data_IF_909058178914
#
_entry.id   IF_909058178914
#
_cell.length_a   1.000
_cell.length_b   1.000
_cell.length_c   1.000
_cell.angle_alpha   90.00
_cell.angle_beta   90.00
_cell.angle_gamma   90.00
#
_symmetry.space_group_name_H-M   'P 1'
#
loop_
_entity.id
_entity.type
_entity.pdbx_description
1 polymer ?
#
# COMPACT_ATOMS: atom_id res chain seq x y z
N UNK A 1 38.06 -44.72 11.72
CA UNK A 1 39.21 -44.65 11.35
C UNK A 1 39.41 -42.53 11.48
N UNK A 2 39.54 -41.80 12.68
CA UNK A 2 40.67 -40.79 12.52
C UNK A 2 39.94 -40.14 11.08
N UNK A 3 40.22 -38.34 12.27
CA UNK A 3 40.26 -37.47 13.48
C UNK A 3 40.17 -36.24 12.99
N UNK A 4 39.36 -35.51 14.12
CA UNK A 4 39.85 -34.59 14.69
C UNK A 4 40.38 -33.28 14.04
N UNK A 5 39.70 -31.82 13.88
CA UNK A 5 40.32 -31.03 15.14
C UNK A 5 39.91 -29.82 14.34
N UNK A 6 38.58 -29.21 15.61
CA UNK A 6 39.39 -28.59 16.50
C UNK A 6 40.41 -27.36 16.08
N UNK A 7 39.35 -26.00 15.79
CA UNK A 7 40.16 -24.61 16.08
C UNK A 7 39.20 -23.44 16.48
N UNK A 8 38.78 -23.54 17.72
CA UNK A 8 38.33 -22.57 18.54
C UNK A 8 39.57 -21.15 17.92
N UNK A 9 39.62 -20.10 17.90
CA UNK A 9 40.26 -18.79 17.61
C UNK A 9 39.40 -17.91 17.94
N UNK A 10 39.06 -17.58 19.75
CA UNK A 10 38.72 -16.50 20.23
C UNK A 10 39.74 -15.09 19.48
N UNK A 11 39.15 -14.41 19.56
CA UNK A 11 40.00 -12.84 19.21
C UNK A 11 39.39 -11.58 20.25
N UNK A 12 39.82 -11.46 20.98
CA UNK A 12 39.73 -9.85 21.62
C UNK A 12 39.26 -8.67 21.37
N UNK A 13 38.10 -7.94 21.85
CA UNK A 13 38.06 -7.05 21.61
C UNK A 13 39.26 -6.10 22.22
N UNK A 14 39.57 -5.24 21.93
CA UNK A 14 40.02 -3.92 22.27
C UNK A 14 38.97 -2.45 22.58
N UNK A 15 38.69 -1.98 23.57
CA UNK A 15 37.99 -0.93 24.28
C UNK A 15 38.89 -0.03 24.21
N UNK A 16 38.87 0.91 23.36
CA UNK A 16 39.17 2.22 22.85
C UNK A 16 38.74 3.59 23.32
N UNK A 17 38.76 3.55 24.96
CA UNK A 17 38.04 4.91 25.27
C UNK A 17 38.82 6.31 25.01
N UNK A 18 38.44 7.46 24.75
CA UNK A 18 39.36 8.48 25.01
C UNK A 18 38.11 8.99 23.46
N UNK A 19 37.61 9.96 23.67
CA UNK A 19 37.65 12.03 24.39
C UNK A 19 36.63 12.39 24.31
N UNK A 20 36.44 13.16 24.86
CA UNK A 20 35.34 14.14 24.93
C UNK A 20 35.63 15.14 24.11
N UNK A 21 35.13 16.22 23.03
CA UNK A 21 35.16 17.25 22.28
C UNK A 21 33.68 18.28 22.12
N UNK A 22 33.56 18.73 22.96
CA UNK A 22 32.21 19.96 23.07
C UNK A 22 32.65 20.38 21.63
N UNK A 23 31.97 20.28 20.66
CA UNK A 23 31.87 21.50 19.56
C UNK A 23 30.39 22.16 19.38
N UNK A 24 29.97 22.86 20.15
CA UNK A 24 29.05 24.19 19.59
C UNK A 24 29.17 24.44 18.48
N UNK A 25 28.68 24.02 17.32
CA UNK A 25 28.09 24.46 15.92
C UNK A 25 26.54 24.54 16.28
N UNK A 26 26.32 26.00 16.20
CA UNK A 26 25.28 26.29 15.41
C UNK A 26 24.78 26.01 14.26
N UNK A 27 24.34 24.60 13.84
CA UNK A 27 23.84 24.61 12.42
C UNK A 27 22.47 25.11 12.46
N UNK A 28 22.11 25.63 12.01
CA UNK A 28 20.88 26.84 11.13
C UNK A 28 19.86 25.39 10.85
N UNK A 29 18.83 25.09 11.67
CA UNK A 29 17.72 24.04 11.21
C UNK A 29 17.54 24.83 10.00
N UNK A 30 17.24 24.67 9.05
CA UNK A 30 16.76 24.51 7.96
C UNK A 30 15.47 24.15 7.92
N UNK A 31 14.28 24.87 8.45
CA UNK A 31 12.80 24.54 8.48
C UNK A 31 12.93 24.03 7.20
N UNK A 32 12.84 23.28 6.62
CA UNK A 32 11.93 22.48 5.51
C UNK A 32 10.41 22.90 5.29
N UNK A 33 10.35 24.49 4.56
CA UNK A 33 9.48 24.84 4.38
C UNK A 33 8.22 23.71 3.72
N UNK A 34 7.05 23.38 4.21
CA UNK A 34 5.95 22.31 3.30
C UNK A 34 5.79 23.11 2.31
N UNK A 35 6.28 22.41 0.88
CA UNK A 35 5.88 22.87 -0.39
C UNK A 35 4.31 22.91 -0.33
N UNK A 36 3.58 23.82 0.11
CA UNK A 36 2.31 24.53 0.06
C UNK A 36 1.64 24.30 -0.89
N UNK A 37 1.25 23.39 -1.28
CA UNK A 37 0.50 23.68 -2.99
C UNK A 37 -0.90 23.45 -2.16
N UNK A 38 -1.63 24.40 -2.08
CA UNK A 38 -3.03 24.52 -1.12
C UNK A 38 -4.00 23.34 -2.19
N UNK A 39 -4.55 22.50 -1.81
CA UNK A 39 -5.33 21.54 -2.09
C UNK A 39 -4.85 19.88 -2.43
N UNK A 40 -3.51 19.72 -2.34
CA UNK A 40 -3.40 18.20 -2.32
C UNK A 40 -3.34 17.80 -1.05
N UNK A 41 -4.74 17.19 -1.19
CA UNK A 41 -4.96 15.99 0.35
C UNK A 41 -3.88 15.58 -0.12
N UNK A 42 -3.47 15.18 1.32
CA UNK A 42 -1.99 14.16 1.84
C UNK A 42 -2.34 12.96 1.13
N UNK A 43 -1.91 12.13 0.36
CA UNK A 43 -2.23 10.60 -0.11
C UNK A 43 -2.52 10.03 1.10
N UNK A 44 -1.27 10.20 1.62
CA UNK A 44 -1.26 9.18 2.89
C UNK A 44 -2.49 9.23 3.67
N UNK A 45 -2.76 10.34 4.29
CA UNK A 45 -3.94 10.83 4.89
C UNK A 45 -5.45 10.55 3.98
N UNK A 46 -5.27 10.06 2.91
CA UNK A 46 -6.17 9.90 2.12
C UNK A 46 -6.77 8.38 2.11
N UNK A 47 -5.27 7.54 2.12
CA UNK A 47 -5.48 6.18 2.50
C UNK A 47 -5.89 5.78 3.92
N UNK A 48 -5.28 6.59 5.00
CA UNK A 48 -5.58 6.15 6.19
C UNK A 48 -7.26 6.50 6.32
N UNK A 49 -7.93 7.71 5.76
CA UNK A 49 -9.17 7.40 6.13
C UNK A 49 -10.40 6.46 5.02
N UNK A 50 -9.58 5.99 4.04
CA UNK A 50 -9.83 4.92 3.36
C UNK A 50 -9.97 3.64 4.01
N UNK A 51 -9.03 3.27 4.84
CA UNK A 51 -9.23 2.13 5.77
C UNK A 51 -10.00 2.09 6.74
N UNK A 52 -10.14 3.29 7.40
CA UNK A 52 -10.84 3.17 8.50
C UNK A 52 -12.38 3.12 7.75
N UNK A 53 -12.87 3.83 7.01
CA UNK A 53 -14.06 3.73 6.00
C UNK A 53 -14.43 2.03 5.64
N UNK A 54 -12.86 1.60 5.34
CA UNK A 54 -13.65 0.20 4.77
C UNK A 54 -13.69 -0.90 6.24
N UNK A 55 -12.94 -0.71 7.45
CA UNK A 55 -13.25 -1.54 8.22
C UNK A 55 -14.52 -0.71 9.04
N UNK A 56 -15.13 -0.23 9.25
CA UNK A 56 -16.21 0.33 9.38
C UNK A 56 -17.43 -0.33 8.43
N UNK A 57 -17.35 -0.29 6.75
CA UNK A 57 -18.27 -1.05 6.53
C UNK A 57 -17.85 -2.35 6.36
N UNK A 58 -17.37 -2.68 5.83
CA UNK A 58 -16.68 -4.09 6.29
C UNK A 58 -17.49 -4.82 7.60
N UNK A 59 -17.27 -4.33 8.64
CA UNK A 59 -17.54 -4.68 9.97
C UNK A 59 -19.13 -5.25 9.74
N UNK A 60 -20.03 -3.62 9.55
CA UNK A 60 -21.49 -3.58 9.34
C UNK A 60 -21.90 -4.79 8.19
N UNK A 61 -21.79 -4.39 6.80
CA UNK A 61 -22.01 -5.24 6.43
C UNK A 61 -22.12 -7.04 5.93
N UNK A 62 -20.67 -6.94 6.72
CA UNK A 62 -20.44 -9.02 7.12
C UNK A 62 -20.91 -9.08 8.74
N UNK A 63 -21.36 -8.55 9.56
CA UNK A 63 -21.78 -8.32 11.10
C UNK A 63 -20.82 -9.14 12.08
N UNK A 64 -19.54 -8.82 11.15
CA UNK A 64 -18.57 -8.92 12.18
C UNK A 64 -18.82 -8.75 13.58
N UNK A 65 -19.27 -9.75 14.94
CA UNK A 65 -18.69 -9.82 16.51
C UNK A 65 -17.31 -9.47 16.61
N UNK A 66 -16.97 -9.06 17.66
CA UNK A 66 -15.72 -9.19 18.05
C UNK A 66 -14.88 -10.73 17.90
N UNK A 67 -15.21 -11.81 18.01
CA UNK A 67 -14.85 -12.98 18.16
C UNK A 67 -14.19 -12.93 16.57
N UNK A 68 -15.78 -12.98 15.73
CA UNK A 68 -15.58 -13.11 13.99
C UNK A 68 -14.32 -12.18 13.42
N UNK A 69 -14.40 -10.99 14.22
CA UNK A 69 -13.61 -9.84 13.37
C UNK A 69 -12.09 -9.89 13.67
N UNK A 70 -11.64 -10.43 14.86
CA UNK A 70 -10.48 -11.01 15.69
C UNK A 70 -9.61 -12.23 13.98
N UNK A 71 -10.83 -13.11 13.79
CA UNK A 71 -10.26 -13.77 12.96
C UNK A 71 -10.27 -13.26 11.70
N UNK A 72 -11.10 -12.59 11.31
CA UNK A 72 -10.94 -12.16 9.68
C UNK A 72 -10.16 -10.86 9.40
N UNK A 73 -10.18 -10.07 10.75
CA UNK A 73 -8.96 -8.86 9.67
C UNK A 73 -7.37 -8.95 9.73
N UNK A 74 -6.66 -10.30 9.98
CA UNK A 74 -5.62 -10.60 9.89
C UNK A 74 -5.17 -11.12 8.56
N UNK A 75 -6.46 -12.23 7.87
CA UNK A 75 -6.78 -12.98 6.65
C UNK A 75 -7.23 -11.43 5.93
N UNK A 76 -8.03 -10.57 6.05
CA UNK A 76 -8.32 -9.43 5.03
C UNK A 76 -7.08 -8.37 5.15
N UNK A 77 -6.67 -8.30 5.83
CA UNK A 77 -5.27 -7.20 6.02
C UNK A 77 -4.18 -7.99 5.50
N UNK A 78 -3.82 -9.52 5.78
CA UNK A 78 -2.38 -9.87 5.16
C UNK A 78 -3.15 -9.89 3.33
N UNK A 79 -4.17 -10.43 2.75
CA UNK A 79 -4.34 -10.25 1.56
C UNK A 79 -4.54 -8.72 0.96
N UNK A 80 -4.76 -7.82 1.40
CA UNK A 80 -4.94 -6.62 0.96
C UNK A 80 -3.48 -5.72 0.47
N UNK A 81 -2.46 -6.63 1.67
CA UNK A 81 -0.65 -6.01 1.56
C UNK A 81 -0.59 -6.95 0.49
N UNK A 82 -0.73 -8.08 -0.03
CA UNK A 82 -0.31 -9.00 -1.19
C UNK A 82 -0.83 -8.61 -2.26
N UNK A 83 -1.71 -7.72 -2.36
CA UNK A 83 -2.57 -7.27 -3.69
C UNK A 83 -1.96 -5.89 -3.95
N UNK A 84 -1.47 -5.14 -2.96
CA UNK A 84 -0.89 -3.86 -2.95
C UNK A 84 0.00 -4.27 -3.44
N UNK A 85 0.76 -4.77 -2.93
CA UNK A 85 2.13 -5.13 -3.70
C UNK A 85 2.39 -5.89 -5.03
N UNK A 86 1.59 -6.73 -5.37
CA UNK A 86 0.94 -6.90 -6.77
C UNK A 86 0.76 -6.01 -7.83
N UNK A 87 -0.35 -5.51 -7.37
CA UNK A 87 -0.68 -4.19 -7.88
C UNK A 87 0.32 -2.62 -8.51
N UNK A 88 1.24 -2.81 -7.08
CA UNK A 88 2.84 -1.70 -7.57
C UNK A 88 3.84 -2.55 -8.36
N UNK A 89 3.96 -3.78 -8.58
CA UNK A 89 4.47 -4.33 -9.73
C UNK A 89 4.23 -4.27 -10.75
N UNK A 90 2.86 -4.84 -10.83
CA UNK A 90 2.27 -4.39 -12.18
C UNK A 90 2.58 -3.12 -12.84
N UNK A 91 1.84 -1.91 -12.33
CA UNK A 91 2.22 -0.68 -12.89
C UNK A 91 3.32 -0.30 -13.37
N UNK A 92 4.48 -1.10 -12.07
CA UNK A 92 6.40 -0.75 -12.51
C UNK A 92 6.67 -1.02 -13.69
N UNK A 93 6.14 -2.47 -14.14
CA UNK A 93 6.13 -2.97 -15.15
C UNK A 93 5.53 -2.43 -16.48
N UNK A 94 4.33 -1.82 -16.52
CA UNK A 94 3.58 -1.26 -17.38
C UNK A 94 4.28 0.21 -17.58
N UNK A 95 4.91 0.81 -16.69
CA UNK A 95 5.59 1.83 -16.79
C UNK A 95 7.27 2.03 -17.52
N UNK A 96 7.82 0.59 -17.03
CA UNK A 96 8.91 0.19 -18.37
C UNK A 96 8.84 0.22 -19.74
N UNK A 97 7.08 -0.82 -19.57
CA UNK A 97 6.58 -1.42 -21.37
C UNK A 97 6.79 0.64 -22.20
N UNK A 98 5.68 1.11 -21.73
CA UNK A 98 5.53 2.58 -21.91
C UNK A 98 6.89 3.49 -21.84
N UNK A 99 7.95 3.24 -21.61
CA UNK A 99 9.07 4.08 -21.64
C UNK A 99 10.37 3.22 -22.25
N UNK A 100 9.57 1.80 -22.67
CA UNK A 100 10.46 1.12 -23.60
C UNK A 100 10.88 1.91 -24.61
N UNK A 101 12.19 2.43 -24.75
CA UNK A 101 12.64 2.75 -26.35
C UNK A 101 14.16 2.20 -26.77
N UNK A 102 13.78 1.59 -28.24
CA UNK A 102 15.45 1.12 -28.66
C UNK A 102 16.01 -0.06 -27.73
N UNK A 103 15.60 -0.68 -27.17
CA UNK A 103 16.19 -1.80 -26.37
C UNK A 103 16.37 -3.43 -27.18
N UNK A 104 16.47 -3.69 -26.90
CA UNK A 104 16.69 -5.03 -27.87
C UNK A 104 14.93 -5.81 -27.86
N UNK A 105 15.04 -7.09 -28.79
CA UNK A 105 13.69 -7.84 -28.67
C UNK A 105 13.91 -8.94 -27.67
N UNK A 106 14.86 -9.50 -27.19
CA UNK A 106 14.84 -10.07 -25.48
C UNK A 106 14.55 -9.23 -24.63
N UNK A 107 15.15 -8.20 -24.68
CA UNK A 107 14.64 -6.92 -23.31
C UNK A 107 13.31 -7.21 -23.47
N UNK A 108 12.73 -6.32 -24.79
CA UNK A 108 11.05 -6.47 -24.81
C UNK A 108 10.30 -7.60 -24.66
N UNK A 109 10.32 -8.69 -25.10
CA UNK A 109 9.71 -9.97 -24.90
C UNK A 109 9.86 -10.21 -23.07
N UNK A 110 11.05 -10.33 -22.77
CA UNK A 110 11.31 -10.34 -21.65
C UNK A 110 10.19 -9.60 -20.64
N UNK A 111 10.04 -8.26 -20.82
CA UNK A 111 8.98 -7.40 -19.94
C UNK A 111 7.73 -7.38 -20.12
N UNK A 112 7.32 -8.19 -21.64
CA UNK A 112 5.89 -8.81 -21.65
C UNK A 112 5.60 -9.98 -21.09
N UNK A 113 6.77 -11.09 -20.78
CA UNK A 113 6.93 -12.34 -19.74
C UNK A 113 6.08 -12.07 -17.91
N UNK A 114 6.95 -10.40 -18.31
CA UNK A 114 6.40 -9.86 -16.67
C UNK A 114 5.23 -9.62 -16.54
N UNK A 115 5.30 -8.99 -17.72
CA UNK A 115 3.58 -8.25 -17.32
C UNK A 115 2.53 -9.02 -17.30
N UNK A 116 2.59 -10.33 -18.14
CA UNK A 116 1.82 -11.63 -18.11
C UNK A 116 1.86 -12.24 -17.00
N UNK A 117 2.65 -12.31 -16.66
CA UNK A 117 3.02 -13.23 -14.81
C UNK A 117 2.49 -12.94 -14.00
N UNK A 118 2.74 -11.09 -13.77
CA UNK A 118 1.98 -9.90 -13.13
C UNK A 118 0.23 -10.26 -13.25
N UNK A 119 -0.40 -10.28 -14.48
CA UNK A 119 -1.36 -9.89 -14.49
C UNK A 119 -2.57 -11.15 -14.37
N UNK A 120 -1.80 -12.43 -14.68
CA UNK A 120 -2.09 -13.73 -13.92
C UNK A 120 -2.25 -14.00 -12.45
N UNK A 121 -1.67 -13.13 -12.02
CA UNK A 121 -0.95 -13.68 -10.40
C UNK A 121 -2.27 -12.94 -9.64
N UNK A 122 -2.48 -11.70 -10.41
CA UNK A 122 -3.81 -10.78 -9.59
C UNK A 122 -5.04 -11.59 -8.81
N UNK A 123 -5.65 -12.18 -9.98
CA UNK A 123 -7.08 -13.30 -9.77
C UNK A 123 -6.60 -14.28 -8.93
N UNK A 124 -5.96 -15.04 -9.01
CA UNK A 124 -5.36 -15.83 -7.63
C UNK A 124 -5.12 -15.71 -6.79
N UNK A 125 -4.32 -14.23 -6.60
CA UNK A 125 -4.29 -13.75 -4.95
C UNK A 125 -5.74 -13.51 -4.49
N UNK A 126 -6.95 -12.95 -5.07
CA UNK A 126 -8.56 -12.78 -4.63
C UNK A 126 -9.09 -14.28 -4.46
N UNK A 127 -8.12 -15.61 -4.99
CA UNK A 127 -9.09 -16.92 -4.92
C UNK A 127 -8.69 -17.25 -3.78
N UNK A 128 -7.46 -16.81 -3.57
CA UNK A 128 -6.82 -17.31 -2.55
C UNK A 128 -7.20 -17.05 -0.84
N UNK A 129 -7.25 -15.67 -1.13
CA UNK A 129 -8.23 -14.98 0.25
C UNK A 129 -9.84 -15.48 0.27
N UNK A 130 -10.51 -15.92 -0.64
CA UNK A 130 -11.68 -16.71 -0.62
C UNK A 130 -11.79 -18.18 -0.03
N UNK A 131 -10.71 -19.06 -0.74
CA UNK A 131 -10.05 -19.94 0.27
C UNK A 131 -9.84 -20.01 1.64
N UNK A 132 -9.06 -18.98 2.03
CA UNK A 132 -9.01 -18.99 3.12
C UNK A 132 -10.02 -18.08 4.57
N UNK A 133 -10.92 -17.50 4.02
CA UNK A 133 -11.95 -16.77 4.34
C UNK A 133 -12.98 -18.09 4.37
N UNK A 134 -13.07 -18.71 3.46
CA UNK A 134 -14.08 -19.64 3.21
C UNK A 134 -13.49 -21.02 4.31
N UNK A 135 -12.58 -21.36 4.70
CA UNK A 135 -12.04 -22.23 5.45
C UNK A 135 -12.64 -22.02 6.68
N UNK A 136 -12.32 -20.43 7.32
CA UNK A 136 -12.72 -20.19 8.37
C UNK A 136 -14.07 -19.86 8.87
N UNK A 137 -14.71 -19.48 7.62
CA UNK A 137 -16.01 -19.13 7.80
C UNK A 137 -17.29 -19.45 7.27
N UNK A 138 -16.95 -20.50 6.24
CA UNK A 138 -17.73 -20.99 5.22
C UNK A 138 -18.32 -20.77 3.91
N UNK A 139 -18.11 -21.25 2.93
CA UNK A 139 -18.47 -20.53 1.89
C UNK A 139 -19.28 -19.39 1.54
N UNK A 140 -20.47 -19.06 2.12
CA UNK A 140 -21.75 -18.17 2.26
C UNK A 140 -21.05 -17.04 2.65
N UNK A 141 -19.91 -16.83 3.51
CA UNK A 141 -19.79 -15.69 4.07
C UNK A 141 -19.08 -15.59 3.32
N UNK A 142 -17.76 -16.60 2.18
CA UNK A 142 -16.68 -15.56 1.14
C UNK A 142 -17.69 -15.29 0.57
N UNK A 143 -18.63 -15.78 0.16
CA UNK A 143 -19.68 -14.96 -0.97
C UNK A 143 -20.27 -13.33 -0.86
N UNK A 144 -20.99 -13.73 0.53
CA UNK A 144 -20.67 -12.37 1.54
C UNK A 144 -19.65 -11.58 1.54
N UNK A 145 -18.71 -11.70 1.32
CA UNK A 145 -17.36 -11.10 1.26
C UNK A 145 -17.02 -10.47 0.08
N UNK A 146 -17.34 -10.92 -0.95
CA UNK A 146 -17.06 -10.44 -2.54
C UNK A 146 -18.48 -9.40 -2.91
N UNK A 147 -19.39 -9.65 -2.34
CA UNK A 147 -20.52 -8.73 -2.15
C UNK A 147 -20.26 -7.59 -1.53
N UNK A 148 -19.79 -7.30 -0.31
CA UNK A 148 -19.50 -6.41 0.59
C UNK A 148 -18.30 -5.87 -0.07
N UNK A 149 -17.54 -5.96 -0.31
CA UNK A 149 -15.88 -5.31 -1.43
C UNK A 149 -16.47 -4.55 -2.46
N UNK A 150 -17.51 -5.33 -3.06
CA UNK A 150 -18.06 -4.32 -4.29
C UNK A 150 -18.85 -3.30 -3.76
N UNK A 151 -19.90 -3.69 -3.03
CA UNK A 151 -20.54 -2.30 -2.80
C UNK A 151 -19.53 -1.20 -2.15
N UNK A 152 -18.61 -1.71 -1.08
CA UNK A 152 -17.52 -0.54 -0.23
C UNK A 152 -17.09 0.14 -1.70
N UNK A 153 -16.22 -0.46 -2.82
CA UNK A 153 -16.03 -0.12 -4.33
C UNK A 153 -16.76 1.32 -4.61
N UNK A 154 -18.23 0.66 -4.34
CA UNK A 154 -18.98 1.86 -5.34
C UNK A 154 -19.52 2.83 -4.45
N UNK A 155 -19.54 2.42 -2.96
CA UNK A 155 -19.50 3.93 -2.39
C UNK A 155 -18.64 4.87 -2.12
N UNK A 156 -17.42 4.01 -2.50
CA UNK A 156 -16.20 4.61 -2.62
C UNK A 156 -15.86 5.66 -3.55
N UNK A 157 -16.45 5.20 -4.71
CA UNK A 157 -16.69 5.67 -6.26
C UNK A 157 -17.31 6.48 -6.23
N UNK A 158 -18.80 7.02 -5.39
CA UNK A 158 -19.77 7.94 -5.02
C UNK A 158 -19.38 9.14 -4.79
N UNK A 159 -18.60 8.80 -4.03
CA UNK A 159 -18.28 10.29 -2.67
C UNK A 159 -16.84 10.58 -3.67
N UNK A 160 -16.54 10.06 -4.37
CA UNK A 160 -15.13 10.43 -5.12
C UNK A 160 -15.37 11.50 -6.24
N UNK A 161 -16.55 10.87 -6.87
CA UNK A 161 -17.24 11.71 -8.01
C UNK A 161 -18.16 13.03 -7.20
N UNK A 162 -18.64 12.95 -6.20
CA UNK A 162 -19.50 14.08 -5.69
C UNK A 162 -18.60 14.64 -5.72
N UNK A 163 -17.31 14.76 -4.81
CA UNK A 163 -16.40 15.62 -4.29
C UNK A 163 -15.66 16.42 -5.59
N UNK A 164 -15.87 15.39 -6.91
CA UNK A 164 -15.28 16.12 -8.00
C UNK A 164 -16.64 17.00 -8.76
N UNK A 165 -17.54 16.64 -8.77
CA UNK A 165 -18.52 17.59 -9.05
C UNK A 165 -18.68 18.78 -8.10
N UNK A 166 -18.77 18.91 -6.70
CA UNK A 166 -19.10 19.89 -5.83
C UNK A 166 -18.01 21.07 -6.39
N UNK A 167 -16.61 20.29 -6.40
CA UNK A 167 -15.37 21.51 -6.83
C UNK A 167 -15.35 21.93 -8.26
N UNK A 168 -16.20 21.84 -9.23
CA UNK A 168 -16.80 21.87 -10.34
C UNK A 168 -17.53 23.74 -10.15
N UNK A 169 -18.29 23.48 -9.12
CA UNK A 169 -19.35 24.91 -8.92
C UNK A 169 -18.58 25.70 -8.46
N UNK A 170 -17.71 25.92 -7.88
CA UNK A 170 -16.89 26.89 -7.14
C UNK A 170 -16.15 27.63 -8.23
N UNK A 171 -16.77 28.58 -9.15
CA UNK A 171 -16.31 29.47 -9.80
C UNK A 171 -15.68 30.90 -9.24
N UNK A 172 -14.21 30.41 -9.15
CA UNK A 172 -13.50 31.91 -8.36
C UNK A 172 -13.98 33.20 -8.24
N UNK A 173 -14.41 33.37 -7.27
CA UNK A 173 -15.74 34.80 -6.99
C UNK A 173 -14.85 35.93 -8.23
N UNK A 174 -15.50 36.54 -8.91
CA UNK A 174 -15.04 37.88 -9.67
C UNK A 174 -14.58 39.05 -8.86
N UNK A 175 -13.12 39.04 -8.91
CA UNK A 175 -12.98 40.51 -8.21
C UNK A 175 -13.78 42.06 -9.27
N UNK A 176 -14.84 41.97 -7.95
CA UNK A 176 -15.47 43.23 -8.64
C UNK A 176 -14.16 44.44 -8.32
N UNK A 177 -14.00 44.65 -9.49
CA UNK A 177 -13.43 46.16 -9.57
C UNK A 177 -14.08 47.00 -9.12
N UNK A 178 -13.78 47.95 -7.81
CA UNK A 178 -14.83 49.17 -7.49
C UNK A 178 -14.30 50.03 -8.46
N UNK A 179 -15.17 50.82 -8.72
CA UNK A 179 -15.21 52.07 -9.65
C UNK A 179 -14.28 53.00 -8.22
#
# INVERSE_FOLDING_TARGET
>A
MNLMNDMMMNRPFPMVLSTLMVGLLFSPTSVAQPDGRPGGMDREALRERMEVMAVGFLTEELELDAESARVFWPIYNAHKEELDLASRELKAIQKELNGFEGGSDDEFYGLLDRLEAAEVGLPGLRAQFLRDVSDEFGPDFAVRCIAAQKKFKEVVRKRMQQRMSGQKGRKPGGRQRRP
#
